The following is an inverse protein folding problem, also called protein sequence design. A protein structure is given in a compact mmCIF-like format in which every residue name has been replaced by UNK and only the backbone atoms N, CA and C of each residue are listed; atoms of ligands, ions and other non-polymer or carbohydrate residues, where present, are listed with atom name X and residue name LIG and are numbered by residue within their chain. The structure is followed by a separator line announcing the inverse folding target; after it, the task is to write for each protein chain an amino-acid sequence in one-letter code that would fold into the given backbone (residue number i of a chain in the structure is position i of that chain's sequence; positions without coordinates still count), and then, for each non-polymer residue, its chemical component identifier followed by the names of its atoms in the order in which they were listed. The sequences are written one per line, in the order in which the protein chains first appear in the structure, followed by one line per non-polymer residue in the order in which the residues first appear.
data_IF_821067352200
#
_entry.id   IF_821067352200
#
_cell.length_a   1.000
_cell.length_b   1.000
_cell.length_c   1.000
_cell.angle_alpha   90.00
_cell.angle_beta   90.00
_cell.angle_gamma   90.00
#
_symmetry.space_group_name_H-M   'P 1'
#
loop_
_entity.id
_entity.type
_entity.pdbx_description
1 polymer ?
#
# COMPACT_ATOMS: atom_id res chain seq x y z
N UNK A 1 -23.11 -27.10 22.92
CA UNK A 1 -23.09 -25.55 23.06
C UNK A 1 -22.25 -24.59 23.97
N UNK A 2 -21.12 -25.68 23.78
CA UNK A 2 -19.97 -25.17 25.26
C UNK A 2 -18.91 -25.21 24.70
N UNK A 3 -18.38 -25.37 23.70
CA UNK A 3 -16.95 -24.85 22.68
C UNK A 3 -16.34 -23.85 22.30
N UNK A 4 -17.52 -22.62 22.29
CA UNK A 4 -16.96 -21.18 21.89
C UNK A 4 -17.50 -20.39 23.09
N UNK A 5 -17.67 -21.07 24.32
CA UNK A 5 -17.64 -20.39 25.41
C UNK A 5 -16.11 -20.71 26.36
N UNK A 6 -15.69 -21.50 26.05
CA UNK A 6 -14.04 -22.46 26.60
C UNK A 6 -13.05 -21.22 25.94
N UNK A 7 -13.46 -21.54 24.23
CA UNK A 7 -12.24 -20.38 23.65
C UNK A 7 -11.66 -18.84 23.85
N UNK A 8 -13.83 -18.13 24.19
CA UNK A 8 -13.06 -16.73 24.83
C UNK A 8 -12.68 -16.40 26.22
N UNK A 9 -12.77 -17.71 26.69
CA UNK A 9 -12.42 -17.81 28.45
C UNK A 9 -11.33 -17.90 28.18
N UNK A 10 -10.56 -18.87 27.10
CA UNK A 10 -8.86 -19.18 27.47
C UNK A 10 -8.46 -17.52 26.65
N UNK A 11 -9.04 -17.32 25.25
CA UNK A 11 -8.77 -16.09 24.73
C UNK A 11 -7.95 -14.50 25.91
N UNK A 12 -9.04 -14.61 26.64
CA UNK A 12 -8.92 -13.55 27.86
C UNK A 12 -8.36 -13.92 28.97
N UNK A 13 -8.07 -15.06 29.11
CA UNK A 13 -7.04 -15.36 30.26
C UNK A 13 -5.35 -15.19 29.28
N UNK A 14 -5.49 -15.35 28.03
CA UNK A 14 -4.32 -15.06 27.50
C UNK A 14 -3.36 -13.26 27.10
N UNK A 15 -4.84 -12.91 27.10
CA UNK A 15 -4.82 -11.33 27.08
C UNK A 15 -4.39 -10.36 28.28
N UNK A 16 -4.82 -10.86 29.78
CA UNK A 16 -4.61 -10.78 30.86
C UNK A 16 -3.26 -10.80 31.29
N UNK A 17 -2.20 -12.05 30.78
CA UNK A 17 -1.58 -12.02 31.27
C UNK A 17 0.26 -11.37 30.87
N UNK A 18 -0.65 -11.00 29.58
CA UNK A 18 0.31 -9.51 28.70
C UNK A 18 0.38 -8.06 29.49
N UNK A 19 -0.53 -8.09 30.62
CA UNK A 19 -0.47 -6.90 31.35
C UNK A 19 -0.20 -6.72 32.64
N UNK A 20 0.69 -7.82 33.09
CA UNK A 20 1.83 -8.65 34.38
C UNK A 20 3.18 -7.58 33.66
N UNK A 21 3.27 -6.22 34.48
CA UNK A 21 5.20 -5.95 34.51
C UNK A 21 5.66 -7.24 34.99
N UNK A 22 6.19 -8.17 34.04
CA UNK A 22 7.27 -9.10 34.28
C UNK A 22 7.79 -9.17 32.93
N UNK A 23 9.39 -9.67 33.12
CA UNK A 23 10.20 -9.96 32.17
C UNK A 23 9.69 -10.61 30.68
N UNK A 24 9.36 -10.12 29.60
CA UNK A 24 8.73 -10.63 28.19
C UNK A 24 9.12 -12.21 27.85
N UNK A 25 10.23 -12.00 28.07
CA UNK A 25 11.56 -13.59 27.70
C UNK A 25 10.88 -14.60 28.19
N UNK A 26 10.14 -14.70 29.22
CA UNK A 26 10.00 -15.95 30.64
C UNK A 26 8.30 -16.22 30.16
N UNK A 27 7.35 -15.36 29.51
CA UNK A 27 6.41 -15.48 28.99
C UNK A 27 6.00 -16.49 27.83
N UNK A 28 6.67 -16.57 26.94
CA UNK A 28 7.05 -16.98 25.45
C UNK A 28 7.17 -18.27 25.69
N UNK A 29 7.66 -19.08 26.30
CA UNK A 29 8.40 -20.06 27.21
C UNK A 29 6.86 -21.21 27.04
N UNK A 30 6.04 -20.68 27.72
CA UNK A 30 4.93 -21.74 28.02
C UNK A 30 4.05 -22.07 27.21
N UNK A 31 3.77 -20.39 25.78
CA UNK A 31 3.12 -20.98 24.87
C UNK A 31 2.75 -22.24 24.14
N UNK A 32 2.16 -23.36 24.10
CA UNK A 32 2.13 -24.50 23.73
C UNK A 32 2.29 -23.91 21.95
N UNK A 33 2.75 -24.88 20.99
CA UNK A 33 3.25 -24.37 19.82
C UNK A 33 1.79 -24.69 19.32
N UNK A 34 1.12 -23.49 18.41
CA UNK A 34 -0.54 -23.51 17.99
C UNK A 34 -0.47 -24.42 17.33
N UNK A 35 -1.47 -25.75 17.54
CA UNK A 35 -1.51 -26.47 16.12
C UNK A 35 -1.68 -26.43 15.67
N UNK A 36 -1.07 -26.43 14.43
CA UNK A 36 -1.28 -26.30 12.65
C UNK A 36 -2.54 -25.88 12.19
N UNK A 37 -3.06 -24.75 11.99
CA UNK A 37 -4.77 -24.68 11.45
C UNK A 37 -3.83 -25.14 10.23
N UNK A 38 -5.39 -26.33 10.06
CA UNK A 38 -5.00 -26.73 8.35
C UNK A 38 -5.09 -26.35 7.28
N UNK A 39 -5.38 -25.44 6.89
CA UNK A 39 -5.46 -24.07 5.94
C UNK A 39 -4.03 -23.12 5.68
N UNK A 40 -3.07 -23.53 6.58
CA UNK A 40 -1.26 -22.80 6.28
C UNK A 40 -1.26 -23.20 4.42
N UNK A 41 -0.99 -21.71 3.68
CA UNK A 41 -0.40 -22.03 2.80
C UNK A 41 0.55 -22.47 2.69
N UNK A 42 1.01 -23.37 2.01
CA UNK A 42 3.00 -23.46 2.33
C UNK A 42 3.49 -23.05 1.26
N UNK A 43 3.18 -22.75 0.02
CA UNK A 43 4.14 -21.95 -0.89
C UNK A 43 4.09 -20.09 -0.93
N UNK A 44 5.61 -20.13 -0.54
CA UNK A 44 6.28 -19.36 -0.12
C UNK A 44 5.75 -17.59 -1.70
N UNK A 45 5.32 -18.34 -3.24
CA UNK A 45 5.31 -17.50 -3.73
C UNK A 45 3.84 -17.01 -3.45
N UNK A 46 2.69 -18.08 -3.55
CA UNK A 46 1.21 -18.10 -3.23
C UNK A 46 1.08 -16.51 -2.08
N UNK A 47 2.20 -16.61 -1.00
CA UNK A 47 2.10 -15.98 0.29
C UNK A 47 2.88 -14.36 -0.42
N UNK A 48 3.46 -14.45 -1.18
CA UNK A 48 3.99 -12.95 -1.90
C UNK A 48 2.93 -12.71 -2.67
N UNK A 49 2.19 -13.44 -3.41
CA UNK A 49 1.23 -12.53 -4.23
C UNK A 49 0.16 -12.29 -3.28
N UNK A 50 -0.49 -12.92 -2.65
CA UNK A 50 -1.22 -12.51 -1.76
C UNK A 50 -1.30 -11.22 -1.14
N UNK A 51 -0.19 -11.37 -0.17
CA UNK A 51 0.05 -10.12 0.54
C UNK A 51 0.24 -9.17 -0.42
N UNK A 52 1.48 -9.28 -2.03
CA UNK A 52 1.23 -8.27 -2.80
C UNK A 52 0.12 -7.39 -2.85
N UNK A 53 -0.77 -8.66 -3.76
CA UNK A 53 -2.28 -8.16 -4.04
C UNK A 53 -3.02 -6.75 -2.91
N UNK A 54 -2.99 -8.24 -1.53
CA UNK A 54 -3.60 -7.18 -0.35
C UNK A 54 -3.08 -6.02 -0.56
N UNK A 55 -1.47 -5.70 -0.21
CA UNK A 55 -1.17 -4.18 0.04
C UNK A 55 -1.50 -3.12 -0.96
N UNK A 56 -1.24 -3.74 -2.43
CA UNK A 56 -1.64 -2.92 -3.39
C UNK A 56 -3.05 -2.51 -3.50
N UNK A 57 -4.37 -3.26 -3.15
CA UNK A 57 -5.46 -3.36 -3.07
C UNK A 57 -5.98 -1.91 -2.27
N UNK A 58 -5.04 -1.85 -0.86
CA UNK A 58 -5.33 -1.55 0.36
C UNK A 58 -4.92 0.58 -0.39
N UNK A 59 -3.44 0.12 -0.58
CA UNK A 59 -3.08 1.42 -1.03
C UNK A 59 -3.91 2.13 -2.29
N UNK A 60 -4.09 1.03 -3.12
CA UNK A 60 -5.00 1.93 -4.52
C UNK A 60 -6.91 3.06 -3.93
N UNK A 61 -7.07 1.72 -2.87
CA UNK A 61 -8.31 1.86 -2.11
C UNK A 61 -8.50 3.26 -1.66
N UNK A 62 -7.04 3.79 -0.72
CA UNK A 62 -7.13 4.73 0.01
C UNK A 62 -6.96 5.92 -0.92
N UNK A 63 -5.82 5.41 -1.77
CA UNK A 63 -5.81 6.99 -2.69
C UNK A 63 -6.77 7.24 -3.37
N UNK A 64 -7.41 6.17 -4.25
CA UNK A 64 -8.80 6.71 -5.37
C UNK A 64 -9.55 7.30 -3.97
N UNK A 65 -10.05 6.68 -2.98
CA UNK A 65 -10.85 7.35 -2.18
C UNK A 65 -10.67 9.05 -1.69
N UNK A 66 -9.90 9.12 -1.75
CA UNK A 66 -9.72 10.30 -1.15
C UNK A 66 -9.74 11.63 -2.36
N UNK A 67 -8.83 10.78 -3.28
CA UNK A 67 -9.23 11.64 -5.20
C UNK A 67 -10.76 11.84 -5.13
N UNK A 68 -11.42 11.03 -4.86
CA UNK A 68 -12.82 10.93 -5.59
C UNK A 68 -13.41 11.59 -4.67
N UNK A 69 -13.23 11.78 -3.29
CA UNK A 69 -13.75 12.57 -2.02
C UNK A 69 -13.72 13.82 -2.49
N UNK A 70 -12.27 14.49 -3.03
CA UNK A 70 -11.93 15.95 -3.57
C UNK A 70 -12.84 16.46 -4.25
N UNK A 71 -12.78 15.29 -5.63
CA UNK A 71 -12.95 15.53 -6.86
C UNK A 71 -14.41 15.40 -6.83
N UNK A 72 -15.57 14.57 -6.79
CA UNK A 72 -17.05 14.76 -6.41
C UNK A 72 -17.48 15.89 -5.39
N UNK A 73 -16.66 16.18 -4.39
CA UNK A 73 -17.16 17.51 -3.56
C UNK A 73 -16.74 18.92 -4.07
N UNK A 74 -16.05 18.97 -5.55
CA UNK A 74 -15.86 20.01 -5.95
C UNK A 74 -14.86 20.84 -5.02
N UNK A 75 -13.66 20.26 -4.76
CA UNK A 75 -12.85 20.65 -3.68
C UNK A 75 -12.99 21.43 -2.45
N UNK A 76 -14.75 21.22 -2.00
CA UNK A 76 -15.06 21.43 -0.66
C UNK A 76 -14.76 20.68 0.12
N UNK A 77 -14.26 19.36 0.10
CA UNK A 77 -14.02 18.36 1.29
C UNK A 77 -12.67 17.75 0.79
N UNK A 78 -11.37 18.82 0.61
CA UNK A 78 -10.18 18.70 0.58
C UNK A 78 -9.43 19.53 -0.32
N UNK A 79 -8.29 19.32 -0.49
CA UNK A 79 -7.26 20.22 -1.27
C UNK A 79 -6.40 19.08 -1.64
N UNK A 80 -5.06 19.87 -2.97
CA UNK A 80 -4.19 19.01 -3.02
C UNK A 80 -3.12 18.58 -1.89
N UNK A 81 -2.85 19.41 -0.76
CA UNK A 81 -2.81 18.87 0.48
C UNK A 81 -2.82 17.74 1.33
N UNK A 82 -4.05 17.90 1.24
CA UNK A 82 -4.85 16.47 1.80
C UNK A 82 -4.78 15.19 0.79
N UNK A 83 -4.96 15.17 -0.94
CA UNK A 83 -4.39 14.50 -1.79
C UNK A 83 -2.92 14.24 -1.08
N UNK A 84 -1.80 14.88 -1.09
CA UNK A 84 -0.56 14.17 -1.21
C UNK A 84 -0.30 13.41 -0.02
N UNK A 85 -1.14 13.81 1.63
CA UNK A 85 -1.17 13.73 2.61
C UNK A 85 -1.70 11.79 2.54
N UNK A 86 -2.84 11.62 1.99
CA UNK A 86 -3.52 10.66 2.00
C UNK A 86 -2.79 9.46 1.15
N UNK A 87 -2.12 10.07 0.01
CA UNK A 87 -1.10 9.44 -0.28
C UNK A 87 -0.10 8.69 0.37
N UNK A 88 0.65 9.43 0.72
CA UNK A 88 1.66 9.17 1.90
C UNK A 88 1.31 8.09 2.92
N UNK A 89 -0.19 8.29 3.59
CA UNK A 89 -0.67 7.02 4.29
C UNK A 89 -0.62 5.97 3.75
N UNK A 90 -1.48 6.35 2.39
CA UNK A 90 -1.84 4.95 1.55
C UNK A 90 -0.76 4.11 1.24
N UNK A 91 0.76 4.51 0.84
CA UNK A 91 2.20 3.77 0.89
C UNK A 91 1.80 2.95 2.31
N UNK A 92 2.12 4.27 3.22
CA UNK A 92 2.55 3.51 4.93
C UNK A 92 1.49 2.64 4.99
N UNK A 93 0.06 2.18 4.90
CA UNK A 93 -0.93 1.14 4.80
C UNK A 93 -0.28 -0.29 4.12
N UNK A 94 -0.55 0.27 2.90
CA UNK A 94 0.10 -0.77 1.74
C UNK A 94 1.38 -1.49 2.71
N UNK A 95 2.68 -0.75 2.69
CA UNK A 95 3.89 -1.61 3.27
C UNK A 95 3.43 -2.07 4.62
N UNK A 96 2.57 -1.46 5.36
CA UNK A 96 2.40 -2.61 6.88
C UNK A 96 1.90 -3.26 6.43
N UNK A 97 0.78 -3.76 5.54
CA UNK A 97 0.23 -4.96 5.17
C UNK A 97 0.77 -5.72 4.32
N UNK A 98 1.71 -5.50 3.42
CA UNK A 98 3.26 -6.53 2.74
C UNK A 98 4.10 -6.76 3.31
N UNK A 99 4.67 -5.60 3.55
CA UNK A 99 6.16 -5.34 4.07
C UNK A 99 7.23 -6.75 4.32
N UNK A 100 6.28 -7.48 5.01
CA UNK A 100 7.32 -8.13 5.60
C UNK A 100 7.18 -9.12 5.13
N UNK A 101 5.98 -9.96 3.96
CA UNK A 101 6.32 -11.09 3.24
C UNK A 101 6.96 -11.09 1.82
N UNK A 102 6.26 -10.10 1.22
CA UNK A 102 6.17 -9.67 -0.40
C UNK A 102 7.57 -8.63 -0.27
N UNK A 103 7.68 -7.93 0.57
CA UNK A 103 8.48 -6.69 0.41
C UNK A 103 7.69 -5.36 -0.03
N UNK A 104 6.41 -5.70 -0.17
CA UNK A 104 5.46 -4.48 -0.59
C UNK A 104 5.88 -3.38 -1.87
N UNK A 105 6.72 -3.74 -2.62
CA UNK A 105 6.80 -3.28 -4.20
C UNK A 105 6.02 -1.97 -4.31
N UNK A 106 4.36 -2.36 -4.41
CA UNK A 106 3.54 -2.20 -5.15
C UNK A 106 3.49 -0.91 -5.96
N UNK A 107 4.73 -1.06 -6.95
CA UNK A 107 4.54 -0.27 -7.98
C UNK A 107 5.63 -0.80 -8.97
N UNK A 108 4.85 -1.36 -10.35
CA UNK A 108 5.65 -1.75 -11.75
C UNK A 108 7.13 -1.81 -11.88
N UNK A 109 7.59 -0.43 -11.84
CA UNK A 109 9.10 0.23 -11.51
C UNK A 109 9.87 -0.24 -10.35
N UNK A 110 9.26 -0.01 -9.50
CA UNK A 110 9.81 -0.26 -8.33
C UNK A 110 10.34 -1.83 -8.68
N UNK A 111 9.52 -2.83 -8.79
CA UNK A 111 9.53 -4.39 -8.99
C UNK A 111 10.65 -4.27 -10.55
N UNK A 112 10.63 -4.01 -11.12
CA UNK A 112 11.75 -3.67 -12.33
C UNK A 112 12.87 -3.42 -11.95
N UNK A 113 13.20 -2.31 -10.69
CA UNK A 113 14.53 -1.83 -10.62
C UNK A 113 14.85 -2.87 -9.84
N UNK A 114 14.31 -3.26 -8.88
CA UNK A 114 14.91 -4.26 -7.94
C UNK A 114 15.59 -5.46 -8.65
N UNK A 115 14.78 -5.89 -9.69
CA UNK A 115 15.76 -7.33 -10.38
C UNK A 115 16.44 -6.63 -11.39
N UNK A 116 16.73 -5.12 -12.04
CA UNK A 116 17.67 -4.92 -12.64
C UNK A 116 18.91 -4.71 -11.51
N UNK A 117 18.69 -4.29 -10.50
CA UNK A 117 19.74 -4.62 -8.97
C UNK A 117 19.68 -6.07 -8.88
N UNK A 118 19.36 -6.65 -9.31
CA UNK A 118 19.41 -8.38 -9.20
C UNK A 118 18.79 -8.96 -7.51
N UNK A 119 17.91 -7.83 -7.01
CA UNK A 119 17.25 -7.98 -5.55
C UNK A 119 15.77 -8.94 -5.96
N UNK A 120 15.52 -8.94 -7.19
CA UNK A 120 14.29 -10.10 -6.99
C UNK A 120 14.57 -10.87 -8.76
N UNK A 121 14.56 -12.13 -8.71
CA UNK A 121 14.44 -12.91 -9.78
C UNK A 121 13.64 -12.16 -10.89
N UNK A 122 14.18 -12.18 -11.88
CA UNK A 122 13.26 -11.64 -13.44
C UNK A 122 12.22 -12.23 -13.96
N UNK A 123 12.49 -13.85 -13.29
CA UNK A 123 10.97 -15.17 -13.83
C UNK A 123 9.73 -14.13 -12.76
N UNK A 124 9.92 -13.67 -11.39
CA UNK A 124 8.91 -13.21 -10.69
C UNK A 124 8.30 -11.95 -11.60
N UNK A 125 9.22 -11.32 -12.29
CA UNK A 125 8.65 -9.51 -12.29
C UNK A 125 7.28 -9.84 -12.59
N UNK A 126 6.79 -10.13 -14.57
CA UNK A 126 5.58 -10.27 -14.78
C UNK A 126 4.26 -10.56 -13.61
N UNK A 127 4.36 -11.70 -13.09
CA UNK A 127 3.81 -12.01 -12.04
C UNK A 127 3.36 -10.94 -10.83
N UNK A 128 4.16 -10.43 -10.87
CA UNK A 128 4.71 -8.93 -9.90
C UNK A 128 3.48 -7.90 -10.26
N UNK A 129 4.08 -8.08 -11.36
CA UNK A 129 3.34 -6.52 -12.12
C UNK A 129 2.01 -6.70 -12.49
N UNK A 130 1.93 -7.69 -13.37
CA UNK A 130 0.00 -8.17 -13.60
C UNK A 130 -0.67 -8.71 -11.82
N UNK A 131 -0.20 -8.98 -10.87
CA UNK A 131 -0.56 -9.11 -9.96
C UNK A 131 -0.95 -7.26 -9.37
N UNK A 132 -0.14 -6.77 -9.47
CA UNK A 132 -0.76 -4.90 -8.91
C UNK A 132 -1.65 -4.54 -9.92
N UNK A 133 -1.53 -5.05 -10.98
CA UNK A 133 -2.34 -3.84 -12.29
C UNK A 133 -3.76 -4.78 -12.06
N UNK A 134 -3.95 -5.81 -11.97
CA UNK A 134 -5.08 -6.59 -11.02
C UNK A 134 -6.09 -5.97 -9.76
N UNK A 135 -5.30 -5.76 -9.29
CA UNK A 135 -5.23 -5.05 -7.40
C UNK A 135 -5.81 -3.30 -7.59
N UNK A 136 -5.29 -3.18 -8.28
CA UNK A 136 -5.69 -1.84 -8.49
C UNK A 136 -6.60 -1.39 -9.34
N UNK A 137 -6.49 -2.26 -10.66
CA UNK A 137 -8.14 -2.18 -11.46
C UNK A 137 -9.25 -2.72 -10.57
N UNK A 138 -9.12 -3.85 -9.53
CA UNK A 138 -10.09 -4.33 -8.72
C UNK A 138 -10.68 -2.77 -7.56
N UNK A 139 -9.53 -2.31 -6.78
CA UNK A 139 -9.58 -1.20 -6.28
C UNK A 139 -10.12 -0.04 -6.50
N UNK A 140 -9.92 0.43 -8.16
CA UNK A 140 -10.70 0.90 -8.80
C UNK A 140 -12.15 1.06 -8.91
N UNK A 141 -12.65 -0.41 -9.16
CA UNK A 141 -13.82 -1.01 -9.36
C UNK A 141 -14.57 -0.75 -8.09
N UNK A 142 -14.06 -1.04 -6.72
CA UNK A 142 -14.41 -0.86 -5.73
C UNK A 142 -14.92 0.74 -5.20
N UNK A 143 -14.09 1.45 -5.24
CA UNK A 143 -14.38 2.85 -5.25
C UNK A 143 -15.59 3.31 -6.50
N UNK A 144 -15.35 3.03 -7.38
CA UNK A 144 -16.28 3.79 -8.33
C UNK A 144 -17.66 2.43 -7.61
N UNK A 145 -17.92 1.73 -7.86
CA UNK A 145 -18.98 1.19 -6.56
C UNK A 145 -19.88 2.20 -5.30
N UNK A 146 -18.84 2.13 -4.61
CA UNK A 146 -19.09 3.15 -3.75
C UNK A 146 -19.57 4.59 -3.52
N UNK A 147 -19.13 5.29 -4.96
CA UNK A 147 -19.25 6.70 -5.12
C UNK A 147 -20.78 6.48 -6.16
N UNK A 148 -20.80 5.17 -6.57
CA UNK A 148 -21.65 5.60 -7.97
C UNK A 148 -22.67 6.74 -7.92
N UNK A 149 -23.76 6.81 -7.04
CA UNK A 149 -24.62 8.14 -6.92
C UNK A 149 -24.27 9.40 -6.98
N UNK A 150 -22.76 9.43 -6.35
CA UNK A 150 -22.43 10.49 -6.49
C UNK A 150 -21.70 10.68 -7.46
N UNK A 151 -21.23 10.03 -8.35
CA UNK A 151 -20.80 9.81 -10.31
C UNK A 151 -22.05 10.27 -10.74
N UNK A 152 -22.89 9.69 -10.30
CA UNK A 152 -24.28 10.03 -11.40
C UNK A 152 -25.04 11.19 -11.15
N UNK A 153 -24.98 11.74 -10.18
CA UNK A 153 -25.25 13.62 -9.95
C UNK A 153 -24.22 14.58 -10.49
N UNK A 154 -22.75 13.87 -10.58
CA UNK A 154 -21.76 15.50 -10.64
C UNK A 154 -21.43 14.62 -11.84
N UNK A 155 -21.04 13.99 -12.73
CA UNK A 155 -20.33 13.88 -13.93
C UNK A 155 -21.29 12.15 -14.72
N UNK A 156 -23.07 12.82 -15.29
CA UNK A 156 -23.73 11.73 -15.20
C UNK A 156 -23.27 10.87 -16.65
N UNK A 157 -22.30 12.06 -17.49
CA UNK A 157 -22.14 11.00 -18.93
C UNK A 157 -21.02 10.40 -18.73
N UNK A 158 -20.12 10.36 -17.50
CA UNK A 158 -18.93 10.19 -17.08
C UNK A 158 -17.51 10.71 -18.13
N UNK A 159 -17.69 12.14 -18.43
CA UNK A 159 -16.46 12.90 -19.31
C UNK A 159 -15.56 13.66 -18.27
N UNK A 160 -15.79 13.74 -17.08
CA UNK A 160 -14.70 14.89 -16.27
C UNK A 160 -14.27 13.76 -15.38
N UNK A 161 -14.68 12.62 -14.84
CA UNK A 161 -14.09 11.73 -13.52
C UNK A 161 -13.34 11.15 -13.99
N UNK A 162 -12.82 10.58 -15.28
CA UNK A 162 -11.70 10.27 -15.54
C UNK A 162 -10.47 10.06 -14.68
N UNK A 163 -10.01 11.55 -14.09
CA UNK A 163 -9.47 12.03 -13.35
C UNK A 163 -8.85 11.64 -12.44
N UNK A 164 -9.49 10.79 -11.91
CA UNK A 164 -9.98 10.26 -10.22
C UNK A 164 -8.69 8.79 -10.46
N UNK A 165 -9.09 8.19 -11.48
CA UNK A 165 -8.42 6.76 -11.66
C UNK A 165 -7.16 7.11 -12.38
N UNK A 166 -6.97 7.79 -13.43
CA UNK A 166 -5.77 7.47 -14.12
C UNK A 166 -5.30 9.08 -14.04
N UNK A 167 -3.93 9.53 -14.28
CA UNK A 167 -3.30 10.77 -14.80
C UNK A 167 -3.14 10.75 -15.90
N UNK A 168 -3.26 12.39 -16.29
CA UNK A 168 -3.97 12.72 -17.76
C UNK A 168 -2.38 14.15 -17.39
N UNK A 169 -2.11 14.28 -18.73
CA UNK A 169 -0.70 15.56 -18.50
C UNK A 169 -1.69 16.71 -19.25
N UNK A 170 -1.05 17.85 -18.48
CA UNK A 170 -1.87 18.97 -18.94
C UNK A 170 -2.04 19.33 -20.47
N UNK A 171 -2.76 20.13 -20.84
CA UNK A 171 -2.93 20.55 -22.34
C UNK A 171 -1.55 21.07 -23.23
N UNK A 172 -1.30 21.78 -22.12
CA UNK A 172 0.26 22.60 -22.57
C UNK A 172 1.69 21.94 -22.68
N UNK A 173 1.43 20.59 -22.30
CA UNK A 173 2.93 19.89 -22.13
C UNK A 173 3.40 18.48 -22.51
N UNK A 174 3.73 18.73 -24.04
CA UNK A 174 4.56 17.61 -24.39
C UNK A 174 5.29 16.66 -24.06
N UNK A 175 4.13 15.33 -24.56
CA UNK A 175 4.78 13.75 -24.52
C UNK A 175 6.09 13.87 -24.10
N UNK A 176 7.31 14.40 -24.30
CA UNK A 176 8.65 13.93 -23.95
C UNK A 176 8.82 14.75 -22.55
N UNK A 177 8.14 15.83 -22.48
CA UNK A 177 8.63 16.39 -20.93
C UNK A 177 7.64 15.62 -20.04
N UNK A 178 6.54 14.81 -20.22
CA UNK A 178 5.98 14.24 -19.71
C UNK A 178 6.45 13.07 -19.01
N UNK A 179 7.58 12.37 -20.21
CA UNK A 179 7.86 11.27 -20.11
C UNK A 179 9.45 11.50 -18.87
N UNK A 180 10.00 13.02 -19.69
CA UNK A 180 11.02 13.56 -18.72
C UNK A 180 10.51 13.59 -16.81
N UNK A 181 9.39 13.93 -16.78
CA UNK A 181 9.16 14.15 -15.30
C UNK A 181 8.57 13.03 -14.63
N UNK A 182 7.77 12.07 -15.46
CA UNK A 182 7.94 10.91 -14.86
C UNK A 182 9.13 9.89 -14.15
N UNK A 183 9.99 10.31 -15.47
CA UNK A 183 11.18 9.17 -15.36
C UNK A 183 12.25 9.73 -14.16
N UNK A 184 12.52 11.05 -14.10
CA UNK A 184 13.04 11.76 -12.82
C UNK A 184 12.00 11.54 -11.44
N UNK A 185 10.65 11.59 -11.43
CA UNK A 185 9.96 11.31 -10.21
C UNK A 185 9.97 10.17 -9.38
N UNK A 186 10.21 8.92 -10.62
CA UNK A 186 10.46 7.84 -10.01
C UNK A 186 12.08 7.26 -9.82
N UNK A 187 12.85 7.69 -10.25
CA UNK A 187 14.19 8.03 -10.22
C UNK A 187 14.15 8.53 -8.33
N UNK A 188 14.18 9.68 -8.70
CA UNK A 188 14.26 9.81 -6.99
C UNK A 188 13.05 9.32 -6.15
N UNK A 189 12.18 8.70 -6.20
CA UNK A 189 11.42 7.82 -5.53
C UNK A 189 12.35 6.24 -4.99
N UNK A 190 12.50 6.10 -6.01
CA UNK A 190 13.55 4.61 -5.95
C UNK A 190 14.66 5.06 -5.57
N UNK A 191 15.62 6.02 -5.43
CA UNK A 191 16.58 6.48 -5.34
C UNK A 191 16.38 6.42 -3.52
N UNK A 192 15.31 7.16 -3.08
CA UNK A 192 15.19 7.70 -2.04
C UNK A 192 14.84 5.82 -1.05
N UNK A 193 13.86 5.16 -1.68
CA UNK A 193 13.41 3.75 -1.27
C UNK A 193 15.49 3.19 -1.04
N UNK A 194 15.85 3.31 -1.94
CA UNK A 194 17.20 2.32 -1.66
C UNK A 194 17.64 3.06 -0.23
N UNK A 195 17.83 4.14 -0.54
CA UNK A 195 18.56 5.25 0.75
C UNK A 195 17.88 4.96 1.87
N UNK A 196 17.06 4.22 2.01
CA UNK A 196 16.07 4.42 2.94
C UNK A 196 16.80 2.25 3.63
N UNK A 197 16.47 1.57 2.79
CA UNK A 197 17.11 0.09 2.76
C UNK A 197 18.55 0.26 2.95
N UNK A 198 19.49 0.52 2.41
CA UNK A 198 20.73 0.44 2.47
C UNK A 198 21.47 0.91 3.97
N UNK A 199 22.32 -0.41 4.36
CA UNK A 199 22.45 -0.62 5.78
C UNK A 199 23.98 -0.13 5.95
N UNK A 200 24.51 0.51 4.50
CA UNK A 200 26.03 1.18 4.49
C UNK A 200 25.86 2.93 4.55
N UNK A 201 24.34 2.72 4.58
CA UNK A 201 23.91 4.60 4.57
C UNK A 201 23.49 4.67 6.23
N UNK A 202 23.39 6.17 5.85
CA UNK A 202 22.57 6.15 7.81
C UNK A 202 21.55 5.85 8.28
N UNK A 203 21.59 4.87 9.52
CA UNK A 203 20.78 4.14 9.90
C UNK A 203 19.19 4.68 10.58
N UNK A 204 18.08 4.66 10.27
CA UNK A 204 16.92 5.10 10.29
C UNK A 204 16.28 4.20 11.31
N UNK A 205 16.46 2.71 11.51
CA UNK A 205 15.74 2.02 12.33
C UNK A 205 14.55 1.25 11.68
N UNK A 206 14.61 -0.27 11.86
CA UNK A 206 13.76 -0.78 10.90
C UNK A 206 12.36 -0.30 10.92
N UNK A 207 11.63 0.14 12.02
CA UNK A 207 10.19 0.65 11.97
C UNK A 207 9.98 1.78 11.68
N UNK A 208 11.34 2.70 11.19
CA UNK A 208 11.04 4.19 10.42
C UNK A 208 10.99 4.03 9.62
N UNK A 209 11.40 2.81 9.17
CA UNK A 209 11.45 2.60 6.73
C UNK A 209 10.06 2.43 6.65
N UNK A 210 9.09 2.16 6.75
CA UNK A 210 7.77 1.99 6.12
C UNK A 210 6.96 3.69 6.60
N UNK A 211 7.37 4.18 7.60
CA UNK A 211 6.81 5.91 7.33
C UNK A 211 7.42 6.49 6.78
N UNK A 212 8.79 6.63 6.22
CA UNK A 212 9.57 7.21 5.70
C UNK A 212 9.32 6.91 4.13
N UNK A 213 8.86 5.81 4.19
CA UNK A 213 8.43 5.81 2.30
C UNK A 213 7.59 6.21 1.89
N UNK A 214 6.22 6.27 3.21
CA UNK A 214 5.26 6.98 2.64
C UNK A 214 5.36 8.52 3.07
N UNK A 215 6.91 8.91 3.57
CA UNK A 215 6.71 10.17 3.62
C UNK A 215 7.41 10.65 2.49
N UNK A 216 8.51 10.07 1.56
CA UNK A 216 8.69 10.00 0.32
C UNK A 216 7.86 10.08 -0.97
N UNK A 217 6.29 9.77 -0.84
CA UNK A 217 5.29 9.86 -1.88
C UNK A 217 4.73 11.04 -1.75
N UNK A 218 4.71 11.76 -0.30
CA UNK A 218 4.47 13.77 0.14
C UNK A 218 5.41 13.99 -0.75
N UNK A 219 3.94 14.55 -2.09
CA UNK A 219 4.97 15.83 -3.10
C UNK A 219 4.49 17.15 -2.26
N UNK A 220 5.27 18.08 -1.95
CA UNK A 220 4.79 19.31 -1.65
C UNK A 220 4.58 19.93 -2.69
N UNK A 221 3.11 20.32 -3.44
CA UNK A 221 3.15 21.26 -4.37
C UNK A 221 2.25 22.48 -3.58
N UNK A 222 2.71 23.87 -3.98
CA UNK A 222 2.27 25.02 -3.99
C UNK A 222 1.51 25.49 -5.09
N UNK A 223 1.64 25.12 -6.46
CA UNK A 223 1.15 25.49 -7.40
C UNK A 223 -0.45 25.62 -8.23
N UNK A 224 -0.40 27.03 -8.07
CA UNK A 224 -2.36 26.83 -8.43
C UNK A 224 -2.02 27.32 -10.12
#
# INVERSE_FOLDING_TARGET
MTRNSDLEKNSHAAYADLESPGDPSQHLQHLTPVESVSYVIKSQFTKEMMAKFLATFVTMLFGLSCMTQVVLSCKTSGNFVTIALCWGLAFFFGITVGGGISGAHLNPAVTTTLALLKLLPWKKVPFYILNQVVAAYVAALFVYILYRPMFNEVDPDRVATHTIFATFPHENVGNFTCFLTEFVATALLILGILALLDQHNRPIGKHAVTPAVGALVIRPSNVK
#
